data_IF_655664260007
#
_entry.id   IF_655664260007
#
_cell.length_a   1.000
_cell.length_b   1.000
_cell.length_c   1.000
_cell.angle_alpha   90.00
_cell.angle_beta   90.00
_cell.angle_gamma   90.00
#
_symmetry.space_group_name_H-M   'P 1'
#
loop_
_entity.id
_entity.type
_entity.pdbx_description
1 polymer ?
#
# COMPACT_ATOMS: atom_id res chain seq x y z
N UNK A 1 0.74 -34.66 17.02
CA UNK A 1 0.15 -35.80 16.70
C UNK A 1 -0.49 -35.88 15.26
N UNK A 2 -2.13 -34.98 15.76
CA UNK A 2 -3.04 -34.77 14.73
C UNK A 2 -2.18 -34.07 13.13
N UNK A 3 -1.62 -33.69 13.33
CA UNK A 3 -1.31 -32.63 11.85
C UNK A 3 -0.68 -33.60 11.30
N UNK A 4 0.28 -35.38 11.92
CA UNK A 4 1.16 -36.00 11.09
C UNK A 4 0.38 -37.01 10.17
N UNK A 5 -1.15 -37.15 10.93
CA UNK A 5 -1.75 -38.09 10.26
C UNK A 5 -2.75 -37.73 8.83
N UNK A 6 -2.51 -36.04 8.65
CA UNK A 6 -3.04 -35.04 7.86
C UNK A 6 -1.55 -34.92 7.01
N UNK A 7 -0.53 -35.09 7.55
CA UNK A 7 1.00 -34.82 6.63
C UNK A 7 0.95 -34.72 5.35
N UNK A 8 0.88 -36.28 5.00
CA UNK A 8 0.64 -36.91 3.55
C UNK A 8 -0.07 -36.16 2.67
N UNK A 9 -1.04 -36.15 2.92
CA UNK A 9 -2.84 -35.39 2.55
C UNK A 9 -2.14 -33.45 2.32
N UNK A 10 -1.88 -33.06 3.23
CA UNK A 10 -1.52 -31.60 2.93
C UNK A 10 -0.51 -31.09 1.88
N UNK A 11 0.97 -32.34 1.67
CA UNK A 11 1.80 -32.05 1.14
C UNK A 11 1.62 -32.90 -0.11
N UNK A 12 0.67 -33.58 -0.54
CA UNK A 12 0.34 -34.10 -1.97
C UNK A 12 0.20 -33.35 -2.87
N UNK A 13 0.63 -33.01 -3.90
CA UNK A 13 0.45 -32.42 -5.16
C UNK A 13 -0.59 -32.90 -6.15
N UNK A 14 -1.47 -32.10 -6.63
CA UNK A 14 -2.95 -32.67 -7.47
C UNK A 14 -3.72 -32.62 -6.42
N UNK A 15 -4.11 -32.68 -5.21
CA UNK A 15 -5.36 -32.70 -4.41
C UNK A 15 -5.39 -31.21 -4.35
N UNK A 16 -6.68 -30.63 -4.75
CA UNK A 16 -6.63 -29.23 -4.44
C UNK A 16 -7.25 -29.23 -3.05
N UNK A 17 -6.73 -27.96 -2.46
CA UNK A 17 -6.87 -27.23 -1.06
C UNK A 17 -7.91 -26.25 -1.15
N UNK A 18 -9.65 -26.16 -1.18
CA UNK A 18 -10.65 -25.19 -1.02
C UNK A 18 -10.39 -24.56 0.20
N UNK A 19 -10.54 -22.82 0.22
CA UNK A 19 -10.55 -22.31 1.56
C UNK A 19 -10.80 -20.95 1.36
N UNK A 20 -11.13 -19.82 2.37
CA UNK A 20 -11.30 -19.05 2.50
C UNK A 20 -10.16 -18.46 3.54
N UNK A 21 -9.47 -17.32 2.62
CA UNK A 21 -8.05 -16.73 2.84
C UNK A 21 -6.88 -17.50 3.23
N UNK A 22 -7.12 -18.62 2.15
CA UNK A 22 -6.44 -19.57 2.19
C UNK A 22 -4.48 -19.04 3.04
N UNK A 23 -4.07 -17.82 2.78
CA UNK A 23 -3.16 -17.60 3.49
C UNK A 23 -2.61 -17.49 4.74
N UNK A 24 -3.87 -17.45 5.60
CA UNK A 24 -3.96 -17.93 7.22
C UNK A 24 -3.55 -18.80 7.28
N UNK A 25 -4.46 -19.95 6.70
CA UNK A 25 -4.24 -21.58 6.75
C UNK A 25 -2.80 -21.95 6.87
N UNK A 26 -2.13 -21.71 5.67
CA UNK A 26 -0.94 -21.90 5.24
C UNK A 26 0.20 -21.43 5.79
N UNK A 27 -0.13 -20.12 6.24
CA UNK A 27 0.86 -19.68 7.35
C UNK A 27 0.80 -20.59 8.81
N UNK A 28 -0.11 -20.66 9.32
CA UNK A 28 0.04 -21.17 10.66
C UNK A 28 0.17 -23.19 10.36
N UNK A 29 0.01 -23.70 9.24
CA UNK A 29 0.63 -25.00 9.07
C UNK A 29 2.22 -25.02 8.68
N UNK A 30 2.36 -23.48 8.11
CA UNK A 30 4.16 -23.76 7.61
C UNK A 30 5.02 -23.24 8.95
N UNK A 31 3.88 -22.59 10.02
CA UNK A 31 4.76 -22.57 11.17
C UNK A 31 5.13 -23.46 12.14
N UNK A 32 4.09 -25.14 11.57
CA UNK A 32 4.27 -26.58 12.62
C UNK A 32 5.52 -27.15 11.07
N UNK A 33 5.95 -26.71 10.66
CA UNK A 33 6.59 -27.16 9.42
C UNK A 33 5.95 -27.99 8.17
N UNK A 34 4.81 -27.86 7.87
CA UNK A 34 4.26 -28.40 6.71
C UNK A 34 3.96 -27.34 5.64
N UNK A 35 5.03 -27.75 4.78
CA UNK A 35 4.23 -26.87 3.50
C UNK A 35 3.22 -27.46 2.68
N UNK A 36 1.82 -27.17 2.41
CA UNK A 36 0.76 -27.46 1.95
C UNK A 36 1.16 -27.06 0.66
N UNK A 37 0.53 -28.39 -0.23
CA UNK A 37 1.07 -28.18 -1.69
C UNK A 37 -0.21 -28.16 -2.59
N UNK A 38 -0.58 -27.05 -3.60
CA UNK A 38 -1.43 -27.26 -4.06
C UNK A 38 -1.79 -28.54 -5.41
N UNK A 39 -2.76 -27.81 -6.13
CA UNK A 39 -3.63 -26.95 -6.60
C UNK A 39 -4.26 -25.71 -5.11
N UNK A 40 -4.87 -24.84 -5.18
CA UNK A 40 -5.76 -24.11 -4.62
C UNK A 40 -6.91 -23.37 -5.24
N UNK A 41 -7.87 -23.43 -4.61
CA UNK A 41 -8.99 -22.64 -4.74
C UNK A 41 -9.34 -21.44 -3.69
N UNK A 42 -8.80 -20.24 -3.47
CA UNK A 42 -9.73 -19.23 -2.40
C UNK A 42 -10.36 -18.58 -2.65
N UNK A 43 -11.45 -18.86 -1.91
CA UNK A 43 -13.11 -18.25 -2.14
C UNK A 43 -12.72 -16.68 -2.00
N UNK A 44 -12.06 -15.96 -1.17
CA UNK A 44 -11.77 -14.56 -1.05
C UNK A 44 -11.14 -14.23 -2.61
N UNK A 45 -9.98 -14.88 -3.34
CA UNK A 45 -9.30 -14.46 -4.09
C UNK A 45 -10.34 -14.47 -5.02
N UNK A 46 -11.33 -15.40 -5.22
CA UNK A 46 -12.23 -16.04 -6.52
C UNK A 46 -13.22 -14.42 -6.58
N UNK A 47 -14.01 -14.34 -5.27
CA UNK A 47 -14.52 -13.50 -5.18
C UNK A 47 -13.96 -11.85 -5.61
N UNK A 48 -12.63 -11.51 -5.36
CA UNK A 48 -12.03 -10.33 -5.44
C UNK A 48 -11.92 -9.82 -7.43
N UNK A 49 -12.03 -11.46 -8.02
CA UNK A 49 -11.67 -11.35 -9.36
C UNK A 49 -13.16 -11.07 -10.01
N UNK A 50 -14.45 -11.73 -9.03
CA UNK A 50 -15.36 -11.34 -9.67
C UNK A 50 -15.69 -10.16 -9.41
N UNK A 51 -16.30 -9.77 -8.50
CA UNK A 51 -16.97 -8.37 -7.82
C UNK A 51 -15.47 -7.73 -7.26
N UNK A 52 -14.55 -6.99 -7.74
CA UNK A 52 -13.96 -6.20 -6.87
C UNK A 52 -14.67 -5.27 -5.56
N UNK A 53 -15.39 -4.53 -6.20
CA UNK A 53 -16.57 -3.04 -5.34
C UNK A 53 -16.93 -3.80 -4.24
N UNK A 54 -17.39 -5.28 -3.94
CA UNK A 54 -17.69 -5.74 -2.74
C UNK A 54 -17.06 -5.94 -1.40
N UNK A 55 -17.86 -6.69 -0.82
CA UNK A 55 -17.08 -7.12 0.77
C UNK A 55 -16.73 -8.80 0.11
N UNK A 56 -15.50 -9.14 0.73
CA UNK A 56 -15.10 -10.71 0.08
C UNK A 56 -15.46 -11.41 1.60
N UNK A 57 -15.80 -11.02 2.73
CA UNK A 57 -16.00 -11.70 3.89
C UNK A 57 -16.60 -13.15 3.91
N UNK A 58 -16.73 -14.28 4.21
CA UNK A 58 -17.18 -15.51 3.76
C UNK A 58 -18.69 -15.33 4.09
N UNK A 59 -19.18 -14.57 5.40
CA UNK A 59 -20.28 -14.41 5.98
C UNK A 59 -20.94 -14.14 4.92
N UNK A 60 -20.79 -12.99 4.51
CA UNK A 60 -21.20 -11.98 3.64
C UNK A 60 -21.53 -12.93 2.32
N UNK A 61 -20.57 -13.65 1.88
CA UNK A 61 -20.96 -14.93 0.75
C UNK A 61 -21.49 -15.80 0.76
N UNK A 62 -21.62 -15.87 2.47
CA UNK A 62 -22.72 -17.31 2.36
C UNK A 62 -23.82 -16.50 2.30
N UNK A 63 -24.32 -15.33 2.81
CA UNK A 63 -26.01 -14.77 2.87
C UNK A 63 -26.21 -14.07 1.24
N UNK A 64 -25.27 -14.12 0.46
CA UNK A 64 -25.12 -13.49 -1.20
C UNK A 64 -25.43 -15.14 -1.82
N UNK A 65 -24.80 -15.33 -1.87
CA UNK A 65 -24.39 -16.49 -2.84
C UNK A 65 -25.36 -17.88 -2.09
N UNK A 66 -25.46 -18.55 -1.27
CA UNK A 66 -26.36 -19.46 -0.21
C UNK A 66 -27.49 -19.36 0.16
N UNK A 67 -27.83 -17.77 0.68
CA UNK A 67 -29.06 -17.87 1.16
C UNK A 67 -29.05 -18.42 2.65
N UNK A 68 -27.49 -18.26 3.37
CA UNK A 68 -27.45 -19.01 4.48
C UNK A 68 -26.71 -18.15 5.13
N UNK A 69 -27.01 -18.11 6.62
CA UNK A 69 -26.20 -16.91 7.89
C UNK A 69 -25.32 -17.87 8.26
N UNK A 70 -24.24 -17.48 8.27
CA UNK A 70 -22.96 -18.77 9.35
C UNK A 70 -23.30 -18.13 10.92
N UNK A 71 -22.71 -18.92 11.70
CA UNK A 71 -22.61 -18.87 12.95
C UNK A 71 -21.26 -17.90 12.93
N UNK A 72 -21.45 -16.18 13.50
CA UNK A 72 -20.51 -15.48 13.98
C UNK A 72 -19.70 -15.81 15.29
N UNK A 73 -17.87 -15.30 14.52
CA UNK A 73 -17.13 -15.92 15.44
C UNK A 73 -16.73 -15.66 16.68
N UNK A 74 -17.89 -14.36 16.81
CA UNK A 74 -18.16 -13.64 18.00
C UNK A 74 -19.28 -14.21 18.98
N UNK A 75 -20.19 -15.31 17.93
CA UNK A 75 -20.77 -15.96 19.09
C UNK A 75 -20.16 -17.13 19.59
N UNK A 76 -18.74 -17.27 19.28
CA UNK A 76 -17.84 -18.63 20.11
C UNK A 76 -17.44 -17.46 21.11
N UNK A 77 -16.56 -17.06 20.35
CA UNK A 77 -15.52 -16.36 21.49
C UNK A 77 -15.82 -14.89 22.15
N UNK A 78 -17.17 -14.64 21.88
CA UNK A 78 -17.22 -13.33 22.47
C UNK A 78 -17.15 -12.20 21.37
N UNK A 79 -17.99 -10.58 22.38
CA UNK A 79 -16.71 -9.60 21.27
C UNK A 79 -16.09 -8.80 21.90
N UNK A 80 -15.16 -7.76 21.42
CA UNK A 80 -14.12 -7.12 21.94
C UNK A 80 -14.81 -6.13 22.63
N UNK A 81 -15.90 -6.16 22.93
CA UNK A 81 -16.36 -4.80 23.80
C UNK A 81 -16.35 -5.05 25.66
N UNK A 82 -14.80 -4.28 25.65
CA UNK A 82 -14.45 -3.38 26.87
C UNK A 82 -13.16 -4.03 27.15
N UNK A 83 -12.62 -5.28 26.91
CA UNK A 83 -11.03 -5.80 27.42
C UNK A 83 -10.44 -7.09 26.09
N UNK A 84 -9.16 -6.34 26.32
CA UNK A 84 -8.41 -7.49 24.99
C UNK A 84 -8.57 -8.98 25.96
N UNK A 85 -8.75 -8.53 27.18
CA UNK A 85 -8.59 -9.98 27.86
C UNK A 85 -9.99 -10.46 28.68
N UNK A 86 -11.07 -10.41 27.85
CA UNK A 86 -12.18 -10.84 28.16
C UNK A 86 -13.17 -11.73 26.75
N UNK A 87 -12.00 -11.82 25.79
CA UNK A 87 -12.22 -12.99 24.36
C UNK A 87 -12.02 -13.93 24.72
N UNK A 88 -12.34 -15.04 24.70
CA UNK A 88 -11.93 -16.44 25.04
C UNK A 88 -11.28 -16.43 23.65
N UNK A 89 -10.14 -17.49 23.61
CA UNK A 89 -9.59 -17.84 22.42
C UNK A 89 -10.39 -19.16 21.89
N UNK A 90 -9.93 -19.89 21.02
CA UNK A 90 -10.28 -20.80 20.73
C UNK A 90 -10.31 -22.01 20.97
N UNK A 91 -9.12 -21.66 22.17
CA UNK A 91 -8.68 -23.17 22.92
C UNK A 91 -9.21 -22.99 24.47
N UNK A 92 -9.49 -21.82 24.86
CA UNK A 92 -10.48 -21.80 25.84
C UNK A 92 -11.79 -22.71 25.80
N UNK A 93 -12.73 -21.94 24.01
CA UNK A 93 -13.74 -22.54 23.88
C UNK A 93 -13.78 -24.00 23.79
N UNK A 94 -12.35 -24.51 23.50
CA UNK A 94 -12.32 -26.14 23.14
C UNK A 94 -12.44 -26.74 24.44
N UNK A 95 -11.72 -26.53 25.17
CA UNK A 95 -11.46 -26.78 26.51
C UNK A 95 -12.73 -27.16 27.28
N UNK A 96 -13.81 -26.30 27.23
CA UNK A 96 -14.97 -26.11 28.07
C UNK A 96 -16.13 -27.00 26.91
N UNK A 97 -16.11 -26.74 25.64
CA UNK A 97 -16.66 -27.45 24.49
C UNK A 97 -16.58 -28.10 23.37
N UNK A 98 -15.34 -28.88 22.88
CA UNK A 98 -14.82 -29.04 21.61
C UNK A 98 -15.56 -29.36 21.02
N UNK A 99 -17.12 -29.77 20.79
CA UNK A 99 -17.98 -30.22 20.27
C UNK A 99 -18.31 -28.51 19.12
N UNK A 100 -18.67 -27.88 20.17
CA UNK A 100 -18.91 -25.78 19.75
C UNK A 100 -17.92 -25.69 18.28
N UNK A 101 -16.69 -25.86 18.83
CA UNK A 101 -15.04 -25.52 18.01
C UNK A 101 -15.62 -26.64 16.59
N UNK A 102 -15.88 -27.58 17.00
CA UNK A 102 -15.73 -28.49 15.67
C UNK A 102 -16.56 -28.28 14.57
N UNK A 103 -18.07 -28.00 15.63
CA UNK A 103 -19.44 -27.65 14.58
C UNK A 103 -19.01 -26.08 13.77
N UNK A 104 -18.11 -24.76 14.33
CA UNK A 104 -18.15 -23.85 13.64
C UNK A 104 -16.89 -24.03 12.54
N UNK A 105 -15.92 -25.19 12.66
CA UNK A 105 -14.99 -24.91 11.69
C UNK A 105 -15.42 -25.81 10.46
N UNK A 106 -16.64 -27.07 11.07
CA UNK A 106 -17.11 -27.89 9.98
C UNK A 106 -18.19 -26.96 8.71
N UNK A 107 -18.92 -25.85 9.61
CA UNK A 107 -19.83 -25.00 9.05
C UNK A 107 -18.69 -24.48 8.09
N UNK A 108 -17.54 -23.12 8.07
CA UNK A 108 -16.81 -23.02 7.59
C UNK A 108 -15.84 -23.81 6.10
N UNK A 109 -15.80 -24.85 6.69
CA UNK A 109 -15.59 -25.83 5.72
C UNK A 109 -16.86 -26.31 4.60
N UNK A 110 -17.29 -26.55 5.12
CA UNK A 110 -18.89 -26.71 4.11
C UNK A 110 -19.75 -25.38 3.17
N UNK A 111 -19.22 -24.70 4.26
CA UNK A 111 -19.56 -22.99 3.56
C UNK A 111 -18.72 -22.81 2.59
N UNK A 112 -17.47 -22.84 2.42
CA UNK A 112 -16.35 -22.57 1.68
C UNK A 112 -15.92 -23.48 0.26
N UNK A 113 -16.90 -24.64 0.50
CA UNK A 113 -16.61 -25.48 -0.43
C UNK A 113 -17.91 -25.53 -1.48
N UNK A 114 -18.97 -25.27 -0.87
CA UNK A 114 -20.35 -24.46 -1.33
C UNK A 114 -19.69 -23.17 -2.37
N UNK A 115 -19.74 -22.78 -1.87
CA UNK A 115 -18.82 -21.11 -2.60
C UNK A 115 -18.08 -21.23 -3.61
N UNK A 116 -17.02 -22.02 -3.06
CA UNK A 116 -16.15 -22.46 -4.68
C UNK A 116 -17.15 -23.01 -5.56
N UNK A 117 -17.99 -23.78 -5.52
CA UNK A 117 -18.82 -24.84 -6.58
C UNK A 117 -19.21 -23.38 -7.06
N UNK A 118 -19.73 -22.42 -6.42
CA UNK A 118 -20.82 -21.60 -7.52
C UNK A 118 -19.90 -20.26 -7.83
N UNK A 119 -18.67 -20.13 -7.39
CA UNK A 119 -17.64 -18.97 -7.89
C UNK A 119 -16.66 -19.19 -9.37
N UNK A 120 -16.04 -21.09 -9.30
CA UNK A 120 -15.65 -21.24 -10.65
C UNK A 120 -16.47 -20.97 -12.16
N UNK A 121 -17.65 -21.06 -12.36
CA UNK A 121 -18.52 -20.80 -13.43
C UNK A 121 -18.20 -19.03 -13.39
N UNK A 122 -18.24 -18.56 -12.29
CA UNK A 122 -18.26 -16.48 -12.33
C UNK A 122 -17.35 -16.34 -13.10
N UNK A 123 -15.82 -16.93 -12.61
CA UNK A 123 -14.55 -16.48 -12.93
C UNK A 123 -14.42 -16.03 -14.41
N UNK A 124 -15.12 -16.76 -15.37
CA UNK A 124 -14.80 -16.54 -16.65
C UNK A 124 -13.28 -16.27 -17.52
N UNK A 125 -13.42 -15.15 -18.00
CA UNK A 125 -12.41 -14.29 -18.14
C UNK A 125 -11.09 -14.66 -17.26
N UNK A 126 -11.52 -14.31 -15.87
CA UNK A 126 -10.62 -14.13 -14.73
C UNK A 126 -9.99 -15.38 -14.72
N UNK A 127 -10.52 -16.35 -14.92
CA UNK A 127 -9.97 -18.00 -14.56
C UNK A 127 -8.58 -17.80 -14.65
N UNK A 128 -7.76 -17.17 -15.85
CA UNK A 128 -6.44 -17.93 -16.01
C UNK A 128 -5.29 -16.71 -15.13
N UNK A 129 -6.27 -15.51 -14.44
CA UNK A 129 -5.41 -14.46 -13.47
C UNK A 129 -5.54 -16.05 -11.92
N UNK A 130 -6.34 -16.05 -11.77
CA UNK A 130 -6.98 -16.97 -10.84
C UNK A 130 -6.11 -17.91 -10.68
N UNK A 131 -6.20 -19.10 -11.56
CA UNK A 131 -4.72 -19.92 -11.31
C UNK A 131 -4.00 -20.06 -11.88
N UNK A 132 -2.72 -19.16 -12.33
CA UNK A 132 -1.77 -18.87 -13.10
C UNK A 132 -1.01 -17.59 -12.06
N UNK A 133 -1.80 -16.52 -11.69
CA UNK A 133 -1.00 -15.37 -10.99
C UNK A 133 -1.86 -15.93 -9.50
N UNK A 134 -2.73 -15.15 -8.83
CA UNK A 134 -2.85 -15.22 -7.71
C UNK A 134 -3.09 -16.73 -7.36
N UNK A 135 -3.39 -17.65 -7.39
CA UNK A 135 -3.21 -18.85 -6.18
C UNK A 135 -2.06 -19.21 -6.28
N UNK A 136 -1.50 -19.52 -6.65
CA UNK A 136 0.18 -19.53 -6.86
C UNK A 136 1.48 -18.55 -6.43
N UNK A 137 0.44 -17.40 -6.08
CA UNK A 137 1.32 -16.48 -5.31
C UNK A 137 0.72 -16.99 -3.88
N UNK A 138 -0.12 -17.53 -3.48
CA UNK A 138 -0.33 -17.36 -2.05
C UNK A 138 0.71 -18.52 -1.24
N UNK A 139 1.30 -19.49 -1.85
CA UNK A 139 2.34 -19.99 -1.13
C UNK A 139 3.89 -19.46 -1.01
N UNK A 140 4.04 -18.43 -1.99
CA UNK A 140 5.01 -17.52 -1.74
C UNK A 140 4.96 -16.64 -0.85
N UNK A 141 3.72 -15.55 -0.89
CA UNK A 141 3.46 -15.14 -0.09
C UNK A 141 3.60 -15.31 1.74
N UNK A 142 2.88 -16.57 1.85
CA UNK A 142 3.27 -16.84 3.02
C UNK A 142 4.32 -17.39 3.32
N UNK A 143 5.41 -17.47 2.47
CA UNK A 143 6.70 -17.64 2.75
C UNK A 143 7.39 -16.62 3.30
N UNK A 144 7.36 -15.65 2.60
CA UNK A 144 7.64 -14.21 2.29
C UNK A 144 7.47 -13.65 4.01
N UNK A 145 6.34 -13.81 4.19
CA UNK A 145 5.63 -13.28 5.40
C UNK A 145 6.34 -14.10 6.70
N UNK A 146 5.96 -15.26 6.49
CA UNK A 146 7.00 -16.21 7.79
C UNK A 146 8.51 -15.90 7.96
N UNK A 147 9.00 -15.20 6.65
CA UNK A 147 10.48 -15.25 6.84
C UNK A 147 10.70 -14.30 7.77
N UNK A 148 10.07 -13.06 6.72
CA UNK A 148 10.09 -11.73 7.66
C UNK A 148 11.47 -10.78 7.01
N UNK A 149 11.51 -9.56 7.58
CA UNK A 149 12.54 -8.50 7.43
C UNK A 149 13.00 -8.68 8.47
N UNK A 150 14.79 -8.32 8.74
CA UNK A 150 15.23 -7.98 9.70
C UNK A 150 15.38 -6.65 9.98
N UNK A 151 15.49 -5.28 11.15
CA UNK A 151 15.60 -4.01 11.25
C UNK A 151 16.59 -3.97 12.42
N UNK A 152 17.32 -3.25 12.10
CA UNK A 152 18.41 -2.81 13.66
C UNK A 152 17.35 -1.41 14.29
N UNK A 153 16.91 -1.77 15.50
CA UNK A 153 16.15 -1.33 16.14
C UNK A 153 17.20 -0.21 16.85
N UNK A 154 18.65 -0.45 17.18
CA UNK A 154 19.09 0.42 17.67
C UNK A 154 19.63 2.09 16.79
N UNK A 155 20.11 1.40 15.35
CA UNK A 155 20.02 2.16 14.30
C UNK A 155 19.24 3.29 13.96
N UNK A 156 17.93 2.34 14.24
CA UNK A 156 16.41 3.48 14.11
C UNK A 156 16.08 4.18 15.09
N UNK A 157 16.44 3.91 16.09
CA UNK A 157 16.26 4.85 17.77
C UNK A 157 17.26 6.12 17.85
N UNK A 158 18.78 5.46 17.38
CA UNK A 158 19.73 6.88 17.29
C UNK A 158 19.30 8.09 16.16
N UNK A 159 18.32 7.47 14.93
CA UNK A 159 18.16 8.42 14.09
C UNK A 159 16.80 9.25 14.60
N UNK A 160 15.96 8.43 15.29
CA UNK A 160 15.02 9.48 15.83
C UNK A 160 15.35 10.44 16.87
N UNK A 161 16.06 10.23 17.71
CA UNK A 161 16.59 11.46 18.27
C UNK A 161 16.98 12.48 17.84
N UNK A 162 17.87 12.10 16.23
CA UNK A 162 18.10 13.31 14.95
C UNK A 162 16.38 13.88 14.55
N UNK A 163 15.43 12.93 14.35
CA UNK A 163 14.72 13.35 13.87
C UNK A 163 13.80 14.23 15.15
N UNK A 164 13.47 14.11 16.02
CA UNK A 164 13.12 14.81 17.24
C UNK A 164 13.97 16.31 17.28
N UNK A 165 14.92 16.42 17.76
CA UNK A 165 15.25 17.59 17.61
C UNK A 165 15.35 18.84 16.41
N UNK A 166 15.25 17.92 14.98
CA UNK A 166 15.03 19.04 13.74
C UNK A 166 13.19 19.48 13.62
N UNK A 167 13.03 18.47 14.39
CA UNK A 167 11.21 18.36 14.58
C UNK A 167 11.13 19.71 15.69
N UNK A 168 12.09 19.69 16.48
CA UNK A 168 11.73 20.36 17.65
C UNK A 168 12.32 21.96 17.32
N UNK A 169 13.32 22.35 16.44
CA UNK A 169 14.00 22.99 15.45
C UNK A 169 12.55 24.15 14.87
N UNK A 170 12.46 22.98 13.92
CA UNK A 170 11.13 23.64 12.92
C UNK A 170 10.08 24.01 13.63
N UNK A 171 9.91 23.35 14.38
CA UNK A 171 8.42 23.84 15.34
C UNK A 171 9.22 25.42 15.73
N UNK A 172 10.14 25.62 16.39
CA UNK A 172 10.42 26.87 17.27
C UNK A 172 10.59 28.11 15.90
N UNK A 173 11.15 27.46 14.53
CA UNK A 173 11.08 28.69 13.84
C UNK A 173 9.92 28.57 12.76
N UNK A 174 8.94 27.79 12.82
CA UNK A 174 7.70 27.98 12.32
C UNK A 174 6.81 29.05 13.30
N UNK A 175 7.38 28.77 14.64
CA UNK A 175 6.32 29.10 16.04
C UNK A 175 6.89 31.00 15.75
N UNK A 176 7.92 30.89 15.66
CA UNK A 176 8.24 32.66 15.61
C UNK A 176 8.21 32.97 14.34
N UNK A 177 8.01 32.71 12.88
CA UNK A 177 7.31 32.94 11.51
C UNK A 177 5.92 33.32 11.71
N UNK A 178 5.41 32.48 12.16
CA UNK A 178 3.72 32.60 12.49
C UNK A 178 3.23 33.69 13.55
N UNK A 179 4.17 35.00 14.66
CA UNK A 179 3.83 35.42 15.09
C UNK A 179 3.12 34.87 16.49
N UNK A 180 3.20 34.05 17.21
CA UNK A 180 3.32 32.82 18.29
C UNK A 180 2.96 31.74 18.22
N UNK A 181 3.04 30.88 19.53
CA UNK A 181 2.49 29.80 19.81
C UNK A 181 1.48 29.19 19.38
N UNK A 182 1.70 27.82 18.29
CA UNK A 182 0.61 27.30 18.25
C UNK A 182 0.30 25.51 17.93
N UNK A 183 -0.63 24.69 18.11
CA UNK A 183 -0.48 23.35 17.60
C UNK A 183 -0.17 23.24 16.36
N UNK A 184 1.27 22.61 15.51
CA UNK A 184 1.60 22.39 14.29
C UNK A 184 0.41 21.17 13.98
N UNK A 185 0.65 20.09 15.00
CA UNK A 185 -0.15 18.78 14.69
C UNK A 185 -1.95 19.15 14.49
N UNK A 186 -2.42 20.67 14.91
CA UNK A 186 -3.93 20.66 14.31
C UNK A 186 -3.96 21.29 13.39
N UNK A 187 -4.49 20.84 12.47
CA UNK A 187 -5.04 21.51 10.93
C UNK A 187 -5.78 22.19 11.39
N UNK A 188 -6.72 22.74 12.38
CA UNK A 188 -7.40 23.49 12.39
C UNK A 188 -6.79 25.15 12.70
N UNK A 189 -5.66 25.00 13.55
CA UNK A 189 -5.11 26.08 14.29
C UNK A 189 -3.82 26.59 13.05
N UNK A 190 -3.34 25.32 12.34
CA UNK A 190 -2.44 25.76 11.09
C UNK A 190 -3.02 26.91 10.32
N UNK A 191 -4.29 26.00 10.16
CA UNK A 191 -4.87 26.89 8.77
C UNK A 191 -5.70 28.22 9.21
N UNK A 192 -6.01 28.56 11.02
CA UNK A 192 -6.28 29.82 11.43
C UNK A 192 -4.44 30.97 10.86
N UNK A 193 -3.63 30.08 11.16
CA UNK A 193 -2.33 31.21 11.10
C UNK A 193 -1.92 31.12 9.62
N UNK A 194 -2.19 30.43 8.70
CA UNK A 194 -1.68 30.93 7.48
C UNK A 194 -2.92 31.80 7.19
N UNK A 195 -3.75 31.60 7.05
CA UNK A 195 -5.05 32.62 6.15
C UNK A 195 -5.39 33.01 6.89
N UNK A 196 -5.39 33.54 8.46
CA UNK A 196 -6.56 34.62 8.85
C UNK A 196 -5.83 35.59 9.85
N UNK A 197 -4.20 35.25 10.28
CA UNK A 197 -3.26 35.56 10.82
C UNK A 197 -2.09 36.49 9.55
N UNK A 198 -1.51 35.12 9.06
CA UNK A 198 -0.50 35.53 7.79
C UNK A 198 -1.18 36.30 6.24
N UNK A 199 -2.50 35.63 6.63
CA UNK A 199 -3.15 36.13 5.33
C UNK A 199 -2.34 35.86 3.56
N UNK A 200 -2.05 34.54 3.95
CA UNK A 200 -1.20 34.19 2.79
C UNK A 200 -2.24 34.20 1.40
N UNK A 201 -3.23 34.12 1.66
CA UNK A 201 -3.56 34.00 0.03
C UNK A 201 -5.33 34.37 0.68
N UNK A 202 -6.00 35.16 -0.37
CA UNK A 202 -7.24 36.05 -0.55
C UNK A 202 -7.94 34.98 -0.30
N UNK A 203 -8.25 33.72 -1.05
CA UNK A 203 -9.43 33.36 -1.04
C UNK A 203 -8.85 31.69 -0.73
N UNK A 204 -8.79 31.22 0.58
CA UNK A 204 -8.79 29.88 1.16
C UNK A 204 -9.54 29.07 0.68
N UNK A 205 -9.32 27.79 -0.01
CA UNK A 205 -10.35 26.77 0.02
C UNK A 205 -10.26 26.03 1.08
N UNK A 206 -11.54 25.51 1.62
CA UNK A 206 -12.21 25.17 2.83
C UNK A 206 -12.39 23.34 2.35
N UNK A 207 -12.55 22.39 3.48
CA UNK A 207 -12.61 21.30 3.57
C UNK A 207 -14.62 21.56 3.77
N UNK A 208 -15.26 20.30 3.44
CA UNK A 208 -16.91 20.14 3.43
C UNK A 208 -17.16 20.63 5.00
N UNK A 209 -16.36 20.30 5.99
CA UNK A 209 -16.39 20.85 7.52
C UNK A 209 -16.13 22.00 7.80
N UNK A 210 -15.60 22.79 6.64
CA UNK A 210 -15.50 24.33 7.01
C UNK A 210 -14.14 24.81 7.70
N UNK A 211 -13.22 23.83 7.77
CA UNK A 211 -11.73 24.10 7.88
C UNK A 211 -11.01 24.33 6.69
N UNK A 212 -10.14 25.30 7.08
CA UNK A 212 -9.09 25.35 6.39
C UNK A 212 -8.52 24.03 5.67
N UNK A 213 -7.86 23.78 4.23
CA UNK A 213 -7.26 22.78 3.42
C UNK A 213 -5.91 23.17 4.04
N UNK A 214 -5.38 22.42 4.70
CA UNK A 214 -3.45 22.63 4.56
C UNK A 214 -2.91 21.19 4.25
N UNK A 215 -3.44 20.49 3.47
CA UNK A 215 -2.61 19.35 2.79
C UNK A 215 -2.01 19.56 2.14
N UNK A 216 -0.63 18.80 1.35
CA UNK A 216 0.61 18.73 1.10
C UNK A 216 0.44 19.61 -0.03
N UNK A 217 -0.71 19.45 -0.96
CA UNK A 217 -1.00 19.73 -2.74
C UNK A 217 -1.19 21.17 -1.97
N UNK A 218 -2.21 22.19 -1.63
CA UNK A 218 -2.22 23.20 -0.76
C UNK A 218 -0.63 23.75 -0.42
N UNK A 219 -0.13 23.27 0.72
CA UNK A 219 1.24 24.01 0.85
C UNK A 219 1.80 23.82 0.08
N UNK A 220 2.23 22.91 -0.95
CA UNK A 220 3.00 23.16 -2.10
C UNK A 220 2.75 23.96 -3.36
N UNK A 221 1.69 24.64 -3.60
CA UNK A 221 0.89 25.37 -4.15
C UNK A 221 1.56 26.68 -3.72
N UNK A 222 1.71 27.11 -2.43
CA UNK A 222 1.70 28.19 -1.68
C UNK A 222 3.52 28.60 -1.34
N UNK A 223 4.09 27.36 -1.73
CA UNK A 223 5.95 27.34 -1.77
C UNK A 223 5.80 28.81 -2.23
N UNK A 224 6.87 29.68 -2.13
CA UNK A 224 7.58 30.97 -2.83
C UNK A 224 7.15 32.09 -1.91
N UNK A 225 5.79 32.14 -1.41
CA UNK A 225 5.01 32.93 -0.63
C UNK A 225 5.88 33.42 0.69
N UNK A 226 5.66 32.04 1.10
CA UNK A 226 6.41 32.52 2.70
C UNK A 226 7.25 31.74 3.09
N UNK A 227 8.24 31.94 3.78
CA UNK A 227 9.37 31.09 4.53
C UNK A 227 8.87 29.70 5.06
N UNK A 228 7.85 30.22 6.06
CA UNK A 228 7.18 29.10 7.13
C UNK A 228 6.55 27.97 6.17
N UNK A 229 6.29 27.72 4.75
CA UNK A 229 5.54 26.75 4.20
C UNK A 229 6.37 25.86 3.97
N UNK A 230 7.56 26.06 3.75
CA UNK A 230 8.70 24.79 3.18
C UNK A 230 9.09 24.32 4.74
N UNK A 231 9.04 25.19 5.87
CA UNK A 231 9.21 24.34 7.25
C UNK A 231 8.14 23.71 7.77
N UNK A 232 6.74 23.96 7.37
CA UNK A 232 5.21 23.32 7.65
C UNK A 232 5.75 21.96 6.92
N UNK A 233 6.16 21.65 5.52
CA UNK A 233 6.14 20.79 4.20
C UNK A 233 7.36 19.93 5.52
N UNK A 234 8.43 20.34 5.23
CA UNK A 234 9.79 19.42 6.61
C UNK A 234 9.53 19.01 7.95
N UNK A 235 8.14 19.80 8.63
CA UNK A 235 7.94 19.48 9.77
C UNK A 235 7.27 18.24 9.82
N UNK A 236 6.20 18.47 9.23
CA UNK A 236 5.29 17.03 8.71
C UNK A 236 5.98 15.89 8.31
N UNK A 237 6.99 16.14 7.57
CA UNK A 237 7.47 14.84 6.84
C UNK A 237 8.23 13.99 8.53
N UNK A 238 9.21 15.22 8.93
CA UNK A 238 9.83 14.64 10.01
C UNK A 238 9.07 13.71 11.11
N UNK A 239 8.20 14.72 11.57
CA UNK A 239 6.85 14.24 12.09
C UNK A 239 6.65 12.62 11.96
N UNK A 240 5.97 12.39 10.38
CA UNK A 240 5.09 11.39 9.93
C UNK A 240 6.22 10.21 10.12
N UNK A 241 7.70 10.55 9.83
CA UNK A 241 8.88 9.37 9.35
C UNK A 241 9.19 9.16 11.38
N UNK A 242 9.58 10.10 12.33
CA UNK A 242 9.15 9.45 13.53
C UNK A 242 7.95 8.55 14.02
N UNK A 243 6.69 9.16 13.66
CA UNK A 243 5.69 8.92 14.34
C UNK A 243 5.34 7.19 13.39
N UNK A 244 5.45 7.15 12.53
CA UNK A 244 5.21 6.39 11.17
C UNK A 244 5.99 5.06 11.79
N UNK A 245 7.18 5.33 11.24
CA UNK A 245 8.26 4.64 11.69
C UNK A 245 9.00 4.19 12.91
N UNK A 246 9.48 5.12 12.76
CA UNK A 246 10.46 5.54 14.05
C UNK A 246 10.43 4.75 15.45
N UNK A 247 8.96 5.13 15.41
CA UNK A 247 8.31 4.52 16.94
C UNK A 247 7.55 3.11 16.44
N UNK A 248 6.80 3.15 15.33
CA UNK A 248 6.18 1.63 14.88
C UNK A 248 7.01 0.71 14.94
N UNK A 249 7.85 0.81 13.97
CA UNK A 249 8.83 -0.69 13.54
C UNK A 249 9.09 -1.07 14.86
N UNK A 250 10.03 -0.71 15.65
CA UNK A 250 10.09 -1.38 17.06
C UNK A 250 9.34 -2.55 17.79
N UNK A 251 8.33 -1.72 17.51
CA UNK A 251 6.76 -2.60 18.20
C UNK A 251 6.25 -3.63 17.23
N UNK A 252 6.77 -3.91 15.77
CA UNK A 252 6.65 -4.69 15.06
C UNK A 252 7.45 -5.79 14.89
N UNK A 253 8.58 -5.87 15.51
CA UNK A 253 9.25 -6.70 15.50
C UNK A 253 8.95 -8.13 16.62
N UNK A 254 8.97 -8.76 15.97
CA UNK A 254 8.72 -10.42 16.76
C UNK A 254 9.67 -10.56 17.74
N UNK A 255 9.14 -10.99 18.74
CA UNK A 255 9.90 -11.58 20.16
C UNK A 255 10.39 -12.87 19.51
N UNK A 256 9.72 -13.61 19.05
CA UNK A 256 10.29 -15.02 18.61
C UNK A 256 11.19 -15.09 17.25
N UNK A 257 11.17 -14.36 16.78
CA UNK A 257 11.95 -13.97 15.52
C UNK A 257 13.14 -13.27 15.17
N UNK A 258 12.59 -12.28 16.00
CA UNK A 258 13.57 -10.56 15.75
C UNK A 258 13.50 -10.20 14.54
N UNK A 259 12.18 -10.41 13.45
CA UNK A 259 11.42 -9.95 12.54
C UNK A 259 10.29 -9.10 12.68
N UNK A 260 10.39 -8.67 11.57
CA UNK A 260 9.04 -7.92 11.24
C UNK A 260 8.63 -8.82 10.36
N UNK A 261 7.06 -9.18 10.44
CA UNK A 261 6.52 -10.06 9.47
C UNK A 261 5.54 -8.78 9.03
N UNK A 262 5.49 -8.22 7.96
CA UNK A 262 4.42 -7.38 7.35
C UNK A 262 2.91 -8.55 6.62
N UNK A 263 1.83 -7.92 6.77
CA UNK A 263 0.72 -8.91 6.05
C UNK A 263 0.80 -8.17 4.66
N UNK A 264 0.99 -8.76 3.59
CA UNK A 264 0.80 -8.72 2.22
C UNK A 264 -1.03 -9.20 1.77
N UNK A 265 -1.64 -7.94 1.61
CA UNK A 265 -3.12 -8.47 0.74
C UNK A 265 -3.01 -8.35 -0.37
N UNK A 266 -3.35 -9.57 -1.11
CA UNK A 266 -4.17 -9.68 -2.64
C UNK A 266 -5.10 -8.99 -3.06
N UNK A 267 -5.28 -8.40 -4.46
CA UNK A 267 -7.24 -7.97 -4.58
C UNK A 267 -7.39 -6.93 -3.98
N UNK A 268 -6.62 -6.02 -2.71
CA UNK A 268 -7.54 -5.29 -2.00
C UNK A 268 -7.60 -3.77 -2.49
N UNK A 269 -6.74 -3.79 -3.55
CA UNK A 269 -6.44 -2.53 -4.52
C UNK A 269 -8.05 -3.11 -5.58
N UNK A 270 -8.07 -2.27 -6.06
CA UNK A 270 -9.50 -2.32 -7.65
C UNK A 270 -8.57 -2.62 -8.66
N UNK A 271 -7.35 -2.10 -8.62
CA UNK A 271 -6.24 -2.01 -9.77
C UNK A 271 -5.38 -3.59 -9.48
N UNK A 272 -5.24 -4.39 -8.34
CA UNK A 272 -4.95 -5.85 -8.48
C UNK A 272 -3.81 -5.94 -7.77
N UNK A 273 -3.01 -4.51 -7.81
CA UNK A 273 -1.53 -4.44 -6.58
C UNK A 273 -2.03 -4.82 -5.29
N UNK A 274 -1.09 -5.46 -4.78
CA UNK A 274 -0.57 -6.37 -3.67
C UNK A 274 -0.70 -4.47 -2.53
N UNK A 275 -1.45 -4.80 -1.18
CA UNK A 275 -1.30 -3.59 -0.22
C UNK A 275 -0.72 -4.45 0.80
N UNK A 276 0.26 -3.58 1.96
CA UNK A 276 0.72 -4.25 3.33
C UNK A 276 0.10 -3.45 4.01
N UNK A 277 0.03 -4.27 5.70
CA UNK A 277 -0.29 -4.04 7.10
C UNK A 277 0.74 -4.62 7.28
N UNK A 278 0.51 -4.05 9.08
CA UNK A 278 0.82 -4.08 10.36
C UNK A 278 2.48 -5.03 9.75
N UNK A 279 3.36 -4.11 9.62
CA UNK A 279 3.57 -2.83 9.25
C UNK A 279 3.08 -2.17 7.97
N UNK A 280 2.58 -1.13 7.33
CA UNK A 280 2.73 -0.86 5.88
C UNK A 280 4.49 -0.69 5.08
N UNK A 281 4.65 -1.80 4.35
CA UNK A 281 6.59 -1.88 3.98
C UNK A 281 6.59 -0.82 2.72
N UNK A 282 5.16 -0.48 2.46
CA UNK A 282 5.31 -0.31 0.87
C UNK A 282 5.31 1.64 0.91
N UNK A 283 4.99 2.24 1.92
CA UNK A 283 4.90 3.65 1.96
C UNK A 283 6.41 4.28 2.56
N UNK A 284 6.80 3.40 3.14
CA UNK A 284 8.36 3.87 3.51
C UNK A 284 8.89 4.94 2.36
N UNK A 285 9.55 6.21 2.87
CA UNK A 285 9.54 6.84 1.73
C UNK A 285 10.93 6.89 1.38
N UNK A 286 10.95 7.19 -0.12
CA UNK A 286 11.95 6.14 -1.09
C UNK A 286 12.97 7.71 -1.18
N UNK A 287 12.31 8.46 -1.84
CA UNK A 287 13.25 9.98 -2.17
C UNK A 287 13.81 10.89 -1.55
N UNK A 288 13.46 11.18 -0.41
CA UNK A 288 13.92 11.95 0.40
C UNK A 288 15.22 11.48 0.97
N UNK A 289 16.01 12.21 1.24
CA UNK A 289 16.90 12.00 2.56
C UNK A 289 17.15 11.24 3.84
N UNK A 290 15.98 12.14 4.48
CA UNK A 290 15.44 11.77 5.60
C UNK A 290 14.71 10.23 5.53
N UNK A 291 14.01 9.84 4.18
CA UNK A 291 13.38 8.34 4.29
C UNK A 291 14.55 7.62 3.82
N UNK A 292 15.24 7.63 3.21
CA UNK A 292 16.36 6.84 2.62
C UNK A 292 17.72 6.06 4.30
N UNK A 293 17.50 7.35 5.09
CA UNK A 293 18.15 6.49 6.54
C UNK A 293 17.11 5.96 7.12
N UNK A 294 15.64 5.67 7.18
CA UNK A 294 15.05 4.95 7.61
C UNK A 294 15.08 3.03 6.82
N UNK A 295 15.26 3.05 5.53
CA UNK A 295 15.41 2.10 4.82
C UNK A 295 17.31 2.00 5.17
N UNK A 296 18.30 2.67 6.02
CA UNK A 296 19.16 1.95 6.34
C UNK A 296 19.18 1.08 7.40
N UNK A 297 17.95 0.97 8.44
CA UNK A 297 17.37 0.70 9.55
C UNK A 297 17.33 -1.51 9.13
N UNK A 298 17.01 -1.31 7.81
CA UNK A 298 16.67 -2.79 7.44
C UNK A 298 18.00 -3.41 6.56
N UNK A 299 18.28 -4.33 7.51
CA UNK A 299 19.59 -5.03 7.43
C UNK A 299 19.61 -6.18 6.75
N UNK A 300 20.58 -6.69 6.31
CA UNK A 300 20.30 -8.69 6.09
C UNK A 300 20.49 -9.30 7.41
N UNK A 301 19.07 -10.22 7.17
CA UNK A 301 18.95 -10.89 8.22
C UNK A 301 20.35 -12.15 9.24
N UNK A 302 20.79 -12.46 8.58
CA UNK A 302 22.10 -13.32 8.80
C UNK A 302 23.43 -12.61 8.25
N UNK A 303 24.50 -13.43 9.00
CA UNK A 303 26.12 -12.90 8.72
C UNK A 303 26.62 -13.12 7.54
N UNK A 304 27.33 -12.33 6.88
CA UNK A 304 27.64 -12.90 4.88
C UNK A 304 26.42 -12.70 4.40
N UNK A 305 25.25 -12.28 4.32
CA UNK A 305 24.51 -11.67 3.65
C UNK A 305 24.13 -10.71 2.89
N UNK A 306 23.59 -10.25 2.20
CA UNK A 306 23.50 -8.84 1.43
C UNK A 306 21.71 -8.76 0.62
N UNK A 307 21.10 -7.74 0.96
CA UNK A 307 20.33 -7.31 0.49
C UNK A 307 20.24 -6.64 -0.73
N UNK A 308 19.55 -7.35 -1.85
CA UNK A 308 19.51 -7.58 -3.43
C UNK A 308 18.08 -6.81 -3.34
N UNK A 309 18.07 -5.37 -3.92
CA UNK A 309 16.90 -5.13 -5.01
C UNK A 309 16.62 -5.23 -6.27
N UNK A 310 15.57 -5.42 -6.60
CA UNK A 310 15.33 -5.66 -8.10
C UNK A 310 13.88 -5.22 -8.41
N UNK A 311 14.20 -4.03 -9.02
CA UNK A 311 13.02 -3.32 -9.57
C UNK A 311 12.75 -3.00 -11.29
N UNK A 312 11.43 -3.07 -11.67
CA UNK A 312 10.79 -3.09 -12.82
C UNK A 312 11.20 -1.65 -13.43
N UNK A 313 11.86 -1.57 -14.10
CA UNK A 313 12.11 0.04 -14.61
C UNK A 313 11.23 0.63 -15.27
N UNK A 314 10.22 1.30 -14.97
CA UNK A 314 9.00 2.56 -15.90
C UNK A 314 8.03 1.29 -15.79
N UNK A 315 7.84 0.21 -15.57
CA UNK A 315 7.27 -0.85 -15.95
C UNK A 315 5.79 -0.33 -16.65
N UNK A 316 5.17 0.60 -15.66
CA UNK A 316 3.53 1.17 -16.65
C UNK A 316 3.73 2.05 -17.90
N UNK A 317 4.84 2.52 -18.00
CA UNK A 317 4.97 3.30 -19.48
C UNK A 317 5.01 1.98 -20.72
N UNK A 318 6.00 1.15 -19.96
CA UNK A 318 6.53 0.20 -20.96
C UNK A 318 4.93 -0.69 -21.79
N UNK A 319 4.14 -1.21 -20.57
CA UNK A 319 2.89 -1.47 -21.15
C UNK A 319 2.54 -1.08 -21.45
N UNK A 320 2.09 0.98 -21.66
CA UNK A 320 1.41 1.33 -22.16
C UNK A 320 2.18 1.91 -23.70
N UNK A 321 3.13 1.52 -23.77
CA UNK A 321 3.51 1.13 -25.40
C UNK A 321 3.28 0.28 -25.63
N UNK A 322 3.31 -1.09 -24.98
CA UNK A 322 2.76 -1.94 -26.19
C UNK A 322 1.72 -1.86 -26.23
N UNK A 323 0.64 -1.69 -25.06
CA UNK A 323 -1.07 -1.91 -25.94
C UNK A 323 -1.21 -0.47 -26.42
N UNK A 324 -0.90 0.19 -26.25
CA UNK A 324 -0.98 1.65 -27.42
C UNK A 324 -0.26 1.46 -29.16
N UNK A 325 0.20 0.10 -29.61
CA UNK A 325 1.38 0.04 -30.33
C UNK A 325 2.24 1.36 -31.07
N UNK A 326 2.48 2.40 -29.98
CA UNK A 326 2.92 3.75 -30.48
C UNK A 326 4.78 3.67 -30.84
N UNK A 327 4.86 3.03 -31.85
CA UNK A 327 6.25 3.04 -32.39
C UNK A 327 7.20 3.99 -31.99
N UNK A 328 7.10 5.08 -31.80
CA UNK A 328 8.02 6.02 -31.59
C UNK A 328 7.86 6.09 -29.75
N UNK A 329 7.50 5.53 -29.10
CA UNK A 329 7.46 4.87 -27.45
C UNK A 329 8.15 3.71 -27.70
N UNK A 330 7.90 2.53 -28.53
CA UNK A 330 8.47 1.50 -28.39
C UNK A 330 9.87 1.48 -28.65
N UNK A 331 10.26 2.27 -29.98
CA UNK A 331 11.76 2.34 -30.41
C UNK A 331 12.42 3.14 -29.44
N UNK A 332 11.94 4.26 -28.43
CA UNK A 332 12.47 4.98 -27.18
C UNK A 332 12.71 4.01 -26.33
N UNK A 333 11.72 2.81 -26.02
CA UNK A 333 12.28 1.88 -24.97
C UNK A 333 13.04 0.94 -25.42
N UNK A 334 13.24 0.69 -26.88
CA UNK A 334 13.96 -0.55 -27.30
C UNK A 334 15.46 -0.20 -27.67
N UNK A 335 16.03 1.45 -27.62
CA UNK A 335 16.72 1.83 -27.80
C UNK A 335 17.10 2.22 -25.94
N UNK A 336 17.22 2.62 -25.53
CA UNK A 336 17.57 2.75 -24.10
C UNK A 336 17.17 4.09 -24.09
N UNK A 337 16.85 4.94 -24.23
CA UNK A 337 16.44 6.24 -24.69
C UNK A 337 15.62 6.48 -23.40
N UNK A 338 15.69 7.55 -22.59
CA UNK A 338 15.18 8.31 -21.73
C UNK A 338 13.07 8.90 -21.88
N UNK A 339 12.58 8.22 -21.79
CA UNK A 339 11.05 8.60 -22.02
C UNK A 339 11.07 9.66 -21.83
N UNK A 340 11.23 10.48 -20.60
CA UNK A 340 10.59 11.46 -20.22
C UNK A 340 11.70 12.57 -21.31
N UNK A 341 12.65 12.33 -20.77
CA UNK A 341 13.69 13.54 -21.80
C UNK A 341 13.11 13.48 -23.46
N UNK A 342 12.78 12.16 -24.12
CA UNK A 342 12.40 12.18 -25.15
C UNK A 342 11.30 12.87 -25.44
N UNK A 343 10.03 12.16 -24.34
CA UNK A 343 8.64 13.62 -24.48
C UNK A 343 9.21 14.98 -24.13
N UNK A 344 9.56 15.34 -23.23
CA UNK A 344 10.39 16.97 -23.42
C UNK A 344 10.76 17.51 -24.12
N UNK A 345 11.95 16.73 -24.87
CA UNK A 345 12.11 17.15 -26.18
C UNK A 345 11.23 17.75 -27.21
N UNK A 346 10.37 16.74 -27.71
CA UNK A 346 9.21 16.74 -28.51
C UNK A 346 8.21 17.78 -27.99
N UNK A 347 7.65 18.30 -26.86
CA UNK A 347 6.66 18.89 -26.05
C UNK A 347 7.44 20.55 -26.36
N UNK A 348 8.53 20.61 -25.82
CA UNK A 348 9.16 21.85 -25.58
C UNK A 348 10.06 22.20 -27.39
N UNK A 349 10.30 21.73 -28.11
CA UNK A 349 10.63 21.49 -29.55
C UNK A 349 12.15 21.70 -29.68
N UNK A 350 13.03 20.81 -28.55
CA UNK A 350 14.21 21.24 -28.68
C UNK A 350 15.04 19.57 -29.02
N UNK A 351 16.55 19.48 -29.41
CA UNK A 351 16.89 18.19 -29.42
C UNK A 351 17.26 17.90 -28.08
N UNK A 352 17.01 16.25 -27.84
CA UNK A 352 16.95 15.48 -26.75
C UNK A 352 18.57 16.35 -25.48
N UNK A 353 19.42 16.60 -26.19
CA UNK A 353 20.80 17.08 -25.37
C UNK A 353 20.21 18.54 -24.66
N UNK A 354 19.46 19.36 -25.48
CA UNK A 354 18.79 20.56 -25.20
C UNK A 354 18.00 20.36 -23.56
N UNK A 355 17.30 19.37 -23.17
CA UNK A 355 16.59 19.01 -22.20
C UNK A 355 17.11 19.99 -21.07
N UNK A 356 16.23 20.49 -20.27
CA UNK A 356 16.86 20.68 -18.94
C UNK A 356 15.92 20.00 -17.84
N UNK A 357 16.71 19.57 -17.08
CA UNK A 357 15.90 18.70 -15.77
C UNK A 357 14.57 19.22 -15.16
N UNK A 358 14.04 20.57 -15.32
CA UNK A 358 12.63 20.93 -15.20
C UNK A 358 11.64 20.57 -16.09
N UNK A 359 12.49 20.78 -17.39
CA UNK A 359 11.53 20.07 -18.42
C UNK A 359 11.43 19.16 -18.77
N UNK A 360 12.21 18.00 -18.30
CA UNK A 360 12.15 16.57 -17.99
C UNK A 360 10.73 16.10 -17.08
N UNK A 361 11.37 16.73 -15.72
CA UNK A 361 10.73 16.58 -14.51
C UNK A 361 8.60 17.07 -15.27
N UNK A 362 8.58 18.20 -15.90
CA UNK A 362 7.53 18.34 -16.47
C UNK A 362 7.15 17.18 -16.87
N UNK A 363 7.86 16.96 -18.31
CA UNK A 363 7.51 15.40 -18.95
C UNK A 363 6.92 14.53 -18.37
N UNK A 364 7.34 14.39 -17.62
CA UNK A 364 7.42 12.59 -16.55
C UNK A 364 6.05 13.41 -15.58
N UNK A 365 5.66 14.16 -15.41
CA UNK A 365 4.21 14.32 -14.75
C UNK A 365 3.01 14.45 -16.11
N UNK A 366 3.81 15.31 -17.36
CA UNK A 366 2.76 14.69 -17.96
C UNK A 366 2.46 13.24 -18.76
N UNK A 367 3.39 12.64 -18.95
CA UNK A 367 3.43 11.30 -18.98
C UNK A 367 2.88 10.32 -18.24
N UNK A 368 2.82 10.24 -16.79
CA UNK A 368 1.67 9.50 -16.06
C UNK A 368 0.72 10.28 -15.64
N UNK A 369 0.12 11.61 -15.91
CA UNK A 369 -1.04 12.37 -15.77
C UNK A 369 -2.09 11.91 -17.06
N UNK A 370 -1.24 11.63 -18.52
CA UNK A 370 -2.14 11.14 -19.64
C UNK A 370 -2.52 9.67 -19.05
N UNK A 371 -1.47 8.83 -18.97
CA UNK A 371 -1.55 7.38 -18.47
C UNK A 371 -2.84 7.44 -17.83
N UNK A 372 -3.24 7.99 -16.53
CA UNK A 372 -4.10 8.49 -15.78
C UNK A 372 -5.65 8.96 -16.00
N UNK A 373 -5.55 9.02 -16.97
CA UNK A 373 -6.63 10.40 -17.55
C UNK A 373 -6.67 11.56 -17.31
N UNK A 374 -5.98 12.24 -17.02
CA UNK A 374 -5.99 13.54 -16.41
C UNK A 374 -6.70 13.99 -17.27
N UNK A 375 -7.03 15.20 -16.79
CA UNK A 375 -8.07 16.01 -17.69
C UNK A 375 -6.54 18.04 -17.49
N UNK A 376 -7.35 18.33 -18.77
CA UNK A 376 -6.25 19.56 -18.88
C UNK A 376 -6.23 21.04 -17.51
N UNK A 377 -7.48 20.57 -17.18
CA UNK A 377 -7.48 21.61 -15.34
C UNK A 377 -6.41 20.67 -14.33
N UNK A 378 -6.64 19.31 -14.41
CA UNK A 378 -5.75 18.40 -12.87
C UNK A 378 -4.31 18.55 -13.60
N UNK A 379 -3.97 18.48 -15.06
CA UNK A 379 -2.99 18.75 -15.45
C UNK A 379 -1.90 20.68 -14.93
N UNK A 380 -3.18 21.04 -15.29
CA UNK A 380 -2.96 22.73 -14.86
C UNK A 380 -2.47 23.04 -13.72
N UNK A 381 -3.22 22.57 -12.90
CA UNK A 381 -3.08 22.08 -11.12
C UNK A 381 -1.73 21.65 -10.87
N UNK A 382 -1.39 20.10 -11.33
CA UNK A 382 0.15 20.08 -10.94
C UNK A 382 1.27 20.81 -11.51
N UNK A 383 1.18 21.50 -12.73
CA UNK A 383 2.20 21.87 -13.26
C UNK A 383 2.37 23.36 -13.21
N UNK A 384 1.14 23.95 -12.44
CA UNK A 384 1.00 25.42 -11.73
C UNK A 384 1.13 26.27 -12.92
N UNK A 385 0.51 25.98 -14.15
CA UNK A 385 0.83 26.32 -15.75
C UNK A 385 -0.89 26.59 -15.94
N UNK A 386 -1.54 27.82 -17.23
CA UNK A 386 -2.51 28.08 -17.60
C UNK A 386 -3.57 26.82 -17.74
N UNK A 387 -4.62 27.12 -17.91
CA UNK A 387 -5.48 25.70 -18.27
C UNK A 387 -5.36 25.87 -19.64
N UNK A 388 -5.18 26.46 -20.47
CA UNK A 388 -5.29 26.40 -22.20
C UNK A 388 -3.65 26.27 -22.58
N UNK A 389 -2.91 26.17 -21.55
CA UNK A 389 -1.73 25.42 -22.00
C UNK A 389 -1.15 24.12 -21.70
N UNK A 390 -2.39 23.75 -20.40
CA UNK A 390 -1.99 22.17 -20.16
C UNK A 390 -2.91 21.99 -21.37
N UNK A 391 -4.03 22.51 -21.96
CA UNK A 391 -4.56 21.58 -22.92
C UNK A 391 -3.68 21.22 -24.29
N UNK A 392 -2.92 22.10 -24.86
CA UNK A 392 -2.42 22.32 -25.44
C UNK A 392 -1.18 21.48 -25.69
N UNK A 393 -0.39 21.26 -24.93
CA UNK A 393 0.22 19.95 -24.20
C UNK A 393 -0.22 19.11 -24.40
N UNK A 394 -1.58 18.40 -23.71
CA UNK A 394 -2.15 17.02 -23.77
C UNK A 394 -2.74 17.04 -25.38
N UNK A 395 -2.87 17.65 -26.09
CA UNK A 395 -3.49 17.92 -27.65
C UNK A 395 -2.10 17.57 -28.55
N UNK A 396 -0.63 18.02 -28.56
CA UNK A 396 0.62 18.06 -29.05
C UNK A 396 0.94 16.71 -28.58
N UNK A 397 0.85 16.04 -27.18
CA UNK A 397 0.77 14.83 -26.95
C UNK A 397 0.16 13.79 -28.09
N UNK A 398 -1.29 13.72 -28.11
CA UNK A 398 -2.07 12.54 -28.81
C UNK A 398 -1.95 13.17 -30.24
N UNK A 399 -1.53 14.05 -31.00
CA UNK A 399 -1.01 14.45 -31.83
C UNK A 399 -0.26 13.91 -32.57
N UNK A 400 1.00 13.27 -32.16
CA UNK A 400 2.39 13.00 -32.32
C UNK A 400 2.08 11.02 -31.62
#
# INVERSE_FOLDING_TARGET
VVLEEFRALLMQEGVEKIGHNLKFDLSVLLAHGVEVRGPYFDSMLAHSLIDPDQRHGMDYLAESYLRYTPVPITALIGTEKNDLFSQSTMADVAAEDARKVADYAAEDADVTWQLAAKMRPELKEQQYVFEKVECPLLPVLTKMENYGVKIDVQALREYGVELDRKAAELQKRIQENAGGPFNLNSPKQLGEVLFDRLKLIEKPKKTATGQYQTNEQVLQSLMGLHPIIQDILDYREVTKLNNTYVEALPHAVSRVTGRIHTTFHQLMAATGRMASSNPNLQNIPIRSDLGREIRKAFVPGEEGWVLMSADYSQIELRVMAALSGDKAMIEAFANGLDIHQATAARVYGVELDGVLPEMRRTAKMVNFGIIYGISAFGLSQRLGIPRGEAATIIENYFKQ
#
